data_IF_368554250733
#
_entry.id   IF_368554250733
#
_cell.length_a   1.000
_cell.length_b   1.000
_cell.length_c   1.000
_cell.angle_alpha   90.00
_cell.angle_beta   90.00
_cell.angle_gamma   90.00
#
_symmetry.space_group_name_H-M   'P 1'
#
loop_
_entity.id
_entity.type
_entity.pdbx_description
1 polymer ?
#
# COMPACT_ATOMS: atom_id res chain seq x y z
N UNK A 1 36.06 30.26 -3.42
CA UNK A 1 35.03 28.83 -4.14
C UNK A 1 34.09 28.58 -3.14
N UNK A 2 32.89 29.29 -3.15
CA UNK A 2 32.01 27.92 -2.53
C UNK A 2 30.95 27.08 -3.80
N UNK A 3 31.33 25.78 -3.51
CA UNK A 3 30.73 25.06 -4.06
C UNK A 3 29.25 25.23 -4.00
N UNK A 4 28.45 25.69 -4.27
CA UNK A 4 26.60 25.51 -4.27
C UNK A 4 26.14 23.97 -4.29
N UNK A 5 25.92 24.09 -2.69
CA UNK A 5 25.06 22.42 -2.48
C UNK A 5 24.03 22.34 -3.83
N UNK A 6 23.98 21.17 -4.16
CA UNK A 6 23.32 21.07 -5.37
C UNK A 6 21.86 20.78 -5.59
N UNK A 7 20.84 21.33 -5.89
CA UNK A 7 19.68 21.86 -5.48
C UNK A 7 19.03 20.09 -5.04
N UNK A 8 17.92 20.08 -4.26
CA UNK A 8 17.45 19.02 -3.88
C UNK A 8 16.90 18.32 -4.69
N UNK A 9 17.40 16.88 -4.86
CA UNK A 9 16.67 15.77 -6.11
C UNK A 9 14.97 16.11 -5.28
N UNK A 10 14.36 16.42 -6.78
CA UNK A 10 12.45 16.16 -6.10
C UNK A 10 12.25 15.25 -5.82
N UNK A 11 11.58 14.68 -4.34
CA UNK A 11 10.81 13.48 -4.12
C UNK A 11 10.41 12.45 -4.84
N UNK A 12 10.81 10.93 -5.65
CA UNK A 12 9.78 10.65 -6.18
C UNK A 12 8.59 10.55 -6.19
N UNK A 13 7.71 11.50 -7.13
CA UNK A 13 6.38 11.57 -7.28
C UNK A 13 5.45 10.08 -8.46
N UNK A 14 4.46 9.63 -8.07
CA UNK A 14 3.42 8.63 -8.32
C UNK A 14 2.89 7.69 -7.36
N UNK A 15 2.26 7.14 -8.31
CA UNK A 15 0.98 5.99 -7.62
C UNK A 15 1.95 5.20 -7.16
N UNK A 16 3.09 4.44 -7.51
CA UNK A 16 3.78 3.66 -6.70
C UNK A 16 4.72 4.38 -5.34
N UNK A 17 5.51 5.56 -5.94
CA UNK A 17 6.01 5.94 -4.41
C UNK A 17 4.75 6.55 -3.56
N UNK A 18 3.77 6.58 -3.42
CA UNK A 18 2.73 6.90 -2.89
C UNK A 18 2.24 5.36 -1.95
N UNK A 19 2.08 4.73 -2.57
CA UNK A 19 1.89 2.90 -2.09
C UNK A 19 2.73 2.80 -1.27
N UNK A 20 4.20 2.79 -1.31
CA UNK A 20 5.14 2.67 -0.67
C UNK A 20 5.54 3.55 0.47
N UNK A 21 4.92 4.62 0.50
CA UNK A 21 5.12 5.55 1.39
C UNK A 21 3.86 5.16 2.72
N UNK A 22 2.75 4.93 1.73
CA UNK A 22 1.55 4.37 2.75
C UNK A 22 1.44 3.13 3.30
N UNK A 23 2.70 2.09 3.10
CA UNK A 23 2.91 0.98 3.79
C UNK A 23 4.15 1.30 4.52
N UNK A 24 5.18 2.36 4.38
CA UNK A 24 6.55 2.21 5.42
C UNK A 24 5.65 3.42 6.81
N UNK A 25 4.90 3.94 6.40
CA UNK A 25 4.39 4.98 7.51
C UNK A 25 2.71 4.52 7.92
N UNK A 26 2.68 3.65 7.41
CA UNK A 26 1.32 2.42 7.92
C UNK A 26 -0.01 3.57 7.79
N UNK A 27 0.33 3.99 6.76
CA UNK A 27 -1.27 4.93 6.11
C UNK A 27 -2.17 4.28 5.25
N UNK A 28 -3.65 4.47 5.38
CA UNK A 28 -4.26 4.55 4.35
C UNK A 28 -4.15 4.55 2.82
N UNK A 29 -4.47 3.83 2.23
CA UNK A 29 -4.63 4.89 0.29
C UNK A 29 -6.05 4.56 0.19
N UNK A 30 -6.54 5.74 -0.68
CA UNK A 30 -7.85 5.58 -1.28
C UNK A 30 -7.06 5.92 -2.52
N UNK A 31 -8.92 5.15 -3.29
CA UNK A 31 -8.65 4.50 -4.94
C UNK A 31 -9.70 4.28 -5.21
N UNK A 32 -10.14 4.37 -6.92
CA UNK A 32 -11.32 4.06 -7.15
C UNK A 32 -10.25 2.26 -7.44
N UNK A 33 -11.22 1.77 -7.43
CA UNK A 33 -11.10 0.19 -7.58
C UNK A 33 -12.17 -0.69 -7.94
N UNK A 34 -11.79 -1.39 -9.78
CA UNK A 34 -13.38 -2.08 -10.16
C UNK A 34 -14.95 -0.99 -9.99
N UNK A 35 -14.66 0.00 -10.11
CA UNK A 35 -15.37 1.40 -10.45
C UNK A 35 -16.29 1.83 -9.13
N UNK A 36 -15.49 1.26 -7.87
CA UNK A 36 -16.13 1.77 -6.48
C UNK A 36 -15.23 2.54 -5.80
N UNK A 37 -15.34 3.52 -4.81
CA UNK A 37 -13.95 3.97 -4.11
C UNK A 37 -13.80 3.17 -3.05
N UNK A 38 -12.71 2.99 -2.54
CA UNK A 38 -11.83 1.86 -1.36
C UNK A 38 -11.14 2.43 -0.59
N UNK A 39 -11.30 2.57 0.17
CA UNK A 39 -10.31 2.85 1.08
C UNK A 39 -9.68 1.82 1.87
N UNK A 40 -7.88 1.19 1.46
CA UNK A 40 -7.27 0.06 1.99
C UNK A 40 -6.30 0.42 3.41
N UNK A 41 -6.03 -0.68 3.66
CA UNK A 41 -5.01 -0.31 4.62
C UNK A 41 -3.81 -1.46 4.06
N UNK A 42 -2.97 -1.05 3.41
CA UNK A 42 -1.40 -1.92 2.53
C UNK A 42 -0.81 -2.41 3.60
N UNK A 43 -1.00 -3.47 3.66
CA UNK A 43 0.15 -4.34 4.25
C UNK A 43 1.76 -4.99 3.92
N UNK A 44 1.32 -5.05 1.99
CA UNK A 44 2.25 -5.75 1.15
C UNK A 44 2.20 -5.17 -0.23
N UNK A 45 3.43 -4.48 -0.97
CA UNK A 45 3.16 -4.27 -2.48
C UNK A 45 4.16 -5.75 -2.79
N UNK A 46 3.92 -6.70 -3.84
CA UNK A 46 4.85 -7.17 -4.35
C UNK A 46 4.26 -7.76 -5.53
N UNK A 47 5.58 -8.27 -6.78
CA UNK A 47 5.31 -9.36 -7.86
C UNK A 47 4.54 -10.14 -8.23
N UNK A 48 3.76 -10.55 -9.18
CA UNK A 48 3.39 -11.59 -9.57
C UNK A 48 3.07 -11.66 -11.11
N UNK A 49 3.88 -12.07 -11.93
CA UNK A 49 3.97 -12.65 -13.20
C UNK A 49 4.42 -10.83 -13.91
N UNK A 50 5.13 -10.38 -13.11
CA UNK A 50 5.83 -9.21 -13.61
C UNK A 50 4.70 -7.82 -13.46
N UNK A 51 3.95 -8.54 -13.14
CA UNK A 51 2.37 -7.34 -12.19
C UNK A 51 2.79 -7.03 -10.77
N UNK A 52 2.28 -5.47 -10.11
CA UNK A 52 2.81 -5.40 -9.42
C UNK A 52 1.35 -5.28 -8.55
N UNK A 53 0.70 -5.79 -7.10
CA UNK A 53 0.03 -6.45 -6.59
C UNK A 53 -0.15 -5.80 -5.13
N UNK A 54 -0.99 -5.41 -4.88
CA UNK A 54 -1.26 -4.63 -2.92
C UNK A 54 -1.54 -5.73 -1.98
N UNK A 55 -0.84 -6.23 -1.20
CA UNK A 55 -2.15 -7.30 0.16
C UNK A 55 -2.39 -6.24 0.88
N UNK A 56 -4.00 -6.12 1.43
CA UNK A 56 -4.49 -4.97 2.08
C UNK A 56 -5.45 -5.53 2.43
N UNK A 57 -5.91 -5.05 4.25
CA UNK A 57 -7.52 -4.78 4.24
C UNK A 57 -8.16 -4.21 3.70
N UNK A 58 -9.30 -4.32 3.42
CA UNK A 58 -10.12 -3.18 2.95
C UNK A 58 -10.66 -2.49 4.39
N UNK A 59 -10.79 -1.02 4.51
CA UNK A 59 -11.06 0.01 5.78
C UNK A 59 -12.91 0.25 5.24
N UNK A 60 -12.62 0.76 4.01
CA UNK A 60 -13.99 1.17 3.33
C UNK A 60 -14.57 0.65 2.32
N UNK A 61 -15.58 0.35 1.88
CA UNK A 61 -16.15 0.37 0.09
C UNK A 61 -17.10 1.13 -0.16
N UNK A 62 -16.89 2.36 -0.74
CA UNK A 62 -18.22 3.21 -1.04
C UNK A 62 -18.57 3.89 0.23
N UNK A 63 -17.66 3.99 1.36
CA UNK A 63 -18.38 4.71 2.70
C UNK A 63 -18.80 3.66 3.57
N UNK A 64 -18.77 1.87 3.50
CA UNK A 64 -19.02 1.15 4.34
C UNK A 64 -18.30 0.31 4.27
N UNK A 65 -18.41 0.23 5.86
CA UNK A 65 -17.22 -0.74 6.19
C UNK A 65 -17.31 -2.43 5.81
N UNK A 66 -16.21 -3.05 5.43
CA UNK A 66 -15.90 -4.05 4.82
C UNK A 66 -17.03 -5.01 6.10
N UNK A 67 -18.18 -6.20 5.08
CA UNK A 67 -19.23 -7.32 6.04
C UNK A 67 -17.64 -8.35 7.23
N UNK A 68 -16.27 -8.53 6.39
CA UNK A 68 -15.56 -9.29 7.44
C UNK A 68 -14.00 -8.87 6.38
N UNK A 69 -13.20 -8.87 8.26
CA UNK A 69 -11.78 -8.78 8.14
C UNK A 69 -11.09 -9.36 7.44
N UNK A 70 -10.34 -9.25 6.25
CA UNK A 70 -9.60 -9.97 5.26
C UNK A 70 -8.55 -9.60 4.68
N UNK A 71 -7.39 -10.10 4.62
CA UNK A 71 -6.23 -9.57 3.65
C UNK A 71 -7.28 -10.02 1.70
N UNK A 72 -6.93 -8.91 1.83
CA UNK A 72 -7.53 -9.06 -0.29
C UNK A 72 -5.81 -8.69 -1.08
N UNK A 73 -6.13 -8.94 -1.93
CA UNK A 73 -4.94 -8.78 -3.40
C UNK A 73 -5.26 -7.97 -4.08
N UNK A 74 -5.51 -7.31 -4.64
CA UNK A 74 -5.27 -5.90 -5.49
C UNK A 74 -4.20 -5.28 -6.67
N UNK A 75 -4.87 -5.49 -8.17
CA UNK A 75 -3.74 -5.40 -8.88
C UNK A 75 -3.33 -3.53 -8.72
N UNK A 76 -2.45 -3.63 -8.71
CA UNK A 76 -1.99 -1.91 -8.49
C UNK A 76 -2.53 -1.42 -9.94
N UNK A 77 -2.37 -1.85 -10.59
CA UNK A 77 -2.47 -1.02 -12.23
C UNK A 77 -4.38 -0.95 -12.27
N UNK A 78 -4.99 -1.70 -11.29
CA UNK A 78 -6.99 -1.12 -11.07
C UNK A 78 -6.98 -0.27 -9.63
N UNK A 79 -6.20 -0.10 -9.43
CA UNK A 79 -6.04 1.15 -8.27
C UNK A 79 -5.60 2.17 -8.95
N UNK A 80 -7.07 2.91 -9.28
CA UNK A 80 -6.89 4.36 -10.11
C UNK A 80 -7.00 5.48 -9.14
N UNK A 81 -6.24 6.61 -9.42
CA UNK A 81 -6.11 7.75 -8.53
C UNK A 81 -5.68 7.58 -7.25
N UNK A 82 -4.66 6.46 -6.95
CA UNK A 82 -4.12 6.56 -5.83
C UNK A 82 -3.68 6.97 -4.71
N UNK A 83 -4.24 7.87 -3.62
CA UNK A 83 -3.45 8.54 -2.76
C UNK A 83 -3.33 8.35 -1.36
N UNK A 84 -2.19 8.77 -0.71
CA UNK A 84 -1.97 8.51 0.50
C UNK A 84 -2.84 9.59 1.69
N UNK A 85 -3.93 8.94 2.55
CA UNK A 85 -4.74 9.83 3.12
C UNK A 85 -3.76 9.97 4.71
N UNK A 86 -4.32 10.94 5.35
CA UNK A 86 -3.67 10.91 6.65
C UNK A 86 -4.59 10.09 8.13
N UNK A 87 -4.92 8.98 7.33
CA UNK A 87 -5.49 8.24 8.11
C UNK A 87 -4.62 6.86 8.63
N UNK A 88 -4.48 6.30 9.86
CA UNK A 88 -3.13 5.47 9.97
C UNK A 88 -4.12 4.08 10.30
N UNK A 89 -3.53 2.98 10.51
CA UNK A 89 -3.98 1.58 10.43
C UNK A 89 -2.95 1.27 11.19
N UNK A 90 -3.17 -0.02 12.04
CA UNK A 90 -2.49 -0.81 12.94
C UNK A 90 -2.44 -2.24 11.74
N UNK A 91 -1.47 -2.69 11.18
CA UNK A 91 -1.13 -4.07 10.89
C UNK A 91 -1.90 -5.40 11.16
N UNK A 92 -2.94 -5.71 10.49
CA UNK A 92 -4.12 -6.81 10.70
C UNK A 92 -3.21 -8.29 10.98
N UNK A 93 -4.05 -8.57 12.35
CA UNK A 93 -3.05 -9.76 12.78
C UNK A 93 -3.17 -10.76 11.28
N UNK A 94 -4.69 -10.73 10.91
CA UNK A 94 -4.61 -11.78 10.10
C UNK A 94 -3.51 -11.83 8.06
N UNK A 95 -2.57 -10.53 8.61
CA UNK A 95 -1.38 -10.47 7.44
C UNK A 95 -0.27 -11.26 8.41
N UNK A 96 0.02 -12.36 7.33
CA UNK A 96 1.27 -13.23 7.73
C UNK A 96 2.33 -12.78 6.30
N UNK A 97 2.91 -12.30 6.75
CA UNK A 97 4.65 -11.96 5.62
C UNK A 97 4.88 -13.27 4.81
N UNK A 98 4.73 -14.48 5.50
CA UNK A 98 5.26 -16.07 5.08
C UNK A 98 4.49 -16.56 4.12
N UNK A 99 3.13 -15.71 3.79
CA UNK A 99 2.37 -16.28 3.19
C UNK A 99 2.67 -16.84 1.88
N UNK A 100 2.95 -17.67 1.17
CA UNK A 100 3.53 -18.07 -0.30
C UNK A 100 3.02 -17.26 -1.15
N UNK A 101 1.48 -16.43 -1.38
CA UNK A 101 0.70 -15.17 -2.14
C UNK A 101 1.91 -13.89 -2.24
N UNK A 102 2.48 -14.01 -1.24
CA UNK A 102 3.21 -12.82 -1.26
C UNK A 102 4.96 -12.75 -1.30
N UNK A 103 5.39 -14.00 -0.52
CA UNK A 103 6.71 -14.21 -0.45
C UNK A 103 7.94 -14.39 -1.64
N UNK A 104 7.47 -15.14 -2.80
CA UNK A 104 8.38 -14.94 -3.60
C UNK A 104 8.64 -13.36 -4.58
N UNK A 105 8.06 -12.63 -4.34
CA UNK A 105 8.06 -11.49 -4.88
C UNK A 105 7.68 -10.32 -4.17
N UNK A 106 7.73 -9.78 -3.01
CA UNK A 106 7.89 -8.78 -2.07
C UNK A 106 8.63 -7.84 -2.37
N UNK A 107 8.05 -6.48 -2.83
CA UNK A 107 9.00 -5.46 -2.93
C UNK A 107 9.26 -4.84 -1.91
N UNK A 108 7.98 -4.37 -0.80
CA UNK A 108 8.13 -3.90 0.51
C UNK A 108 6.79 -4.59 1.56
N UNK A 109 6.67 -4.62 2.72
CA UNK A 109 6.23 -4.74 3.51
C UNK A 109 5.84 -4.00 4.87
N UNK A 110 4.88 -3.70 5.57
CA UNK A 110 4.75 -3.36 6.57
C UNK A 110 5.50 -3.44 7.63
N UNK A 111 6.39 -3.71 8.63
CA UNK A 111 7.23 -3.59 10.04
C UNK A 111 6.23 -4.73 10.58
N UNK A 112 6.73 -5.94 10.92
CA UNK A 112 6.46 -6.46 12.40
C UNK A 112 7.23 -6.44 13.24
N UNK A 113 6.23 -5.00 14.19
CA UNK A 113 7.54 -4.99 15.65
C UNK A 113 7.08 -6.16 16.36
N UNK A 114 8.39 -6.66 16.09
CA UNK A 114 7.68 -8.41 17.34
C UNK A 114 7.87 -7.72 18.31
N UNK A 115 6.70 -7.83 19.41
CA UNK A 115 6.67 -8.29 20.54
C UNK A 115 6.99 -9.04 21.54
#
# INVERSE_FOLDING_TARGET
>A
MYRSEPDPIPAPTGPLPALFEAIVRNHCVEATYNGGRVVLAPHVAFTRHSEVYVGATTIERDGQPPREEKIGVFKFTGLVDLTVTERSFKPSTLFDPRDERFAAGTLIAVERTAI
#
